data_IF_083007019381
#
_entry.id   IF_083007019381
#
_cell.length_a   1.000
_cell.length_b   1.000
_cell.length_c   1.000
_cell.angle_alpha   90.00
_cell.angle_beta   90.00
_cell.angle_gamma   90.00
#
_symmetry.space_group_name_H-M   'P 1'
#
loop_
_entity.id
_entity.type
_entity.pdbx_description
1 polymer ?
#
# COMPACT_ATOMS: atom_id res chain seq x y z
N UNK A 1 3.23 2.26 -17.56
CA UNK A 1 2.51 3.27 -17.06
C UNK A 1 1.78 2.81 -16.06
N UNK A 2 0.97 3.85 -14.59
CA UNK A 2 0.62 2.37 -14.01
C UNK A 2 -1.50 2.58 -14.04
N UNK A 3 -1.74 2.05 -13.51
CA UNK A 3 -3.45 1.29 -13.95
C UNK A 3 -3.90 2.02 -12.29
N UNK A 4 -4.39 3.04 -12.51
CA UNK A 4 -4.81 4.40 -11.54
C UNK A 4 -5.97 3.30 -11.11
N UNK A 5 -7.06 3.15 -11.62
CA UNK A 5 -8.21 2.46 -11.81
C UNK A 5 -8.42 1.34 -11.06
N UNK A 6 -7.44 0.50 -11.30
CA UNK A 6 -7.11 -1.02 -10.53
C UNK A 6 -6.29 -0.65 -9.52
N UNK A 7 -5.11 0.19 -9.05
CA UNK A 7 -5.12 0.75 -7.61
C UNK A 7 -6.17 1.25 -6.44
N UNK A 8 -6.92 1.83 -7.43
CA UNK A 8 -8.31 2.44 -6.31
C UNK A 8 -9.03 1.31 -6.28
N UNK A 9 -9.70 0.61 -7.43
CA UNK A 9 -10.15 -0.27 -6.55
C UNK A 9 -9.83 -1.53 -5.61
N UNK A 10 -8.02 -1.42 -5.87
CA UNK A 10 -7.90 -2.58 -5.23
C UNK A 10 -7.39 -1.71 -3.23
N UNK A 11 -6.90 -0.36 -3.39
CA UNK A 11 -7.31 0.46 -2.18
C UNK A 11 -8.87 0.13 -1.26
N UNK A 12 -9.80 0.33 -1.93
CA UNK A 12 -11.04 0.30 -1.85
C UNK A 12 -11.54 -1.12 -1.43
N UNK A 13 -11.37 -1.87 -1.63
CA UNK A 13 -11.62 -3.24 -1.18
C UNK A 13 -10.57 -3.98 -0.17
N UNK A 14 -9.78 -2.82 0.33
CA UNK A 14 -8.76 -3.21 1.29
C UNK A 14 -8.87 -2.74 2.55
N UNK A 15 -9.37 -1.78 2.63
CA UNK A 15 -9.79 -0.58 3.51
C UNK A 15 -10.69 -1.25 4.32
N UNK A 16 -10.54 -1.91 5.92
CA UNK A 16 -11.38 -2.08 6.43
C UNK A 16 -12.38 -0.47 7.19
N UNK A 17 -13.46 -0.63 7.29
CA UNK A 17 -14.44 0.21 7.93
C UNK A 17 -13.70 1.27 9.07
N UNK A 18 -12.86 0.42 9.72
CA UNK A 18 -11.97 1.05 10.64
C UNK A 18 -11.21 1.74 10.47
N UNK A 19 -10.54 1.87 9.32
CA UNK A 19 -9.08 2.22 8.72
C UNK A 19 -9.50 3.91 7.74
N UNK A 20 -9.07 4.84 8.18
CA UNK A 20 -8.79 6.47 7.58
C UNK A 20 -7.57 6.25 6.71
N UNK A 21 -7.83 6.26 5.40
CA UNK A 21 -5.98 7.08 4.75
C UNK A 21 -6.45 9.05 5.60
N UNK A 22 -5.88 9.51 5.86
CA UNK A 22 -5.38 10.58 6.14
C UNK A 22 -4.75 11.39 4.71
N UNK A 23 -4.17 10.63 3.80
CA UNK A 23 -2.92 11.36 3.21
C UNK A 23 -2.53 9.84 1.90
N UNK A 24 -2.46 9.89 0.96
CA UNK A 24 -2.01 9.17 -0.34
C UNK A 24 -1.03 10.20 -1.19
N UNK A 25 -0.05 10.25 -0.85
CA UNK A 25 0.89 10.57 -1.87
C UNK A 25 1.48 9.78 -3.06
N UNK A 26 1.97 9.86 -4.55
CA UNK A 26 2.76 8.99 -5.26
C UNK A 26 3.29 9.70 -5.92
N UNK A 27 4.86 9.47 -5.74
CA UNK A 27 6.14 9.62 -6.47
C UNK A 27 6.49 8.47 -7.05
N UNK A 28 6.81 9.47 -8.65
CA UNK A 28 7.73 7.90 -9.19
C UNK A 28 7.77 6.66 -9.04
N UNK A 29 6.54 5.71 -8.94
CA UNK A 29 6.75 4.88 -8.75
C UNK A 29 6.44 4.40 -7.46
N UNK A 30 6.44 5.10 -6.55
CA UNK A 30 6.00 4.81 -4.91
C UNK A 30 4.58 5.44 -4.60
N UNK A 31 4.40 4.70 -3.56
CA UNK A 31 3.00 5.09 -2.68
C UNK A 31 3.14 5.40 -1.66
N UNK A 32 3.16 6.43 -0.91
CA UNK A 32 3.21 6.68 0.60
C UNK A 32 1.68 6.76 1.11
N UNK A 33 0.76 5.99 2.34
CA UNK A 33 0.39 6.25 2.24
C UNK A 33 0.48 6.63 4.11
N UNK A 34 -0.47 7.61 4.49
CA UNK A 34 -0.59 7.70 6.15
C UNK A 34 -2.12 7.43 6.34
N UNK A 35 -2.11 6.43 7.49
CA UNK A 35 -2.97 5.72 7.69
C UNK A 35 -3.25 6.16 9.30
N UNK A 36 -4.58 5.87 9.45
CA UNK A 36 -5.37 6.05 10.82
C UNK A 36 -6.12 4.96 11.14
N UNK A 37 -6.27 4.07 12.22
CA UNK A 37 -6.74 3.54 12.66
C UNK A 37 -7.38 3.00 14.10
N UNK A 38 -8.12 2.56 14.48
CA UNK A 38 -8.54 1.87 16.01
C UNK A 38 -7.66 1.16 16.50
N UNK A 39 -6.99 0.14 15.46
CA UNK A 39 -6.45 -0.90 16.31
C UNK A 39 -5.10 -1.82 15.50
N UNK A 40 -4.21 -2.08 15.69
CA UNK A 40 -3.10 -2.50 14.87
C UNK A 40 -3.20 -3.76 14.34
N UNK A 41 -4.53 -4.70 14.58
CA UNK A 41 -5.05 -5.71 13.84
C UNK A 41 -5.62 -5.11 12.66
N UNK A 42 -6.21 -3.81 12.36
CA UNK A 42 -6.90 -3.41 10.89
C UNK A 42 -5.50 -2.56 10.44
N UNK A 43 -4.34 -2.31 11.02
CA UNK A 43 -3.28 -1.70 10.41
C UNK A 43 -2.37 -3.22 9.83
N UNK A 44 -2.68 -4.37 10.63
CA UNK A 44 -1.55 -5.39 9.98
C UNK A 44 -2.44 -5.69 8.61
N UNK A 45 -3.97 -6.05 9.30
CA UNK A 45 -4.45 -6.60 7.60
C UNK A 45 -4.58 -5.40 6.35
N UNK A 46 -4.37 -4.74 6.77
CA UNK A 46 -4.03 -3.30 5.43
C UNK A 46 -2.84 -3.65 5.04
N UNK A 47 -1.62 -4.16 5.61
CA UNK A 47 -0.36 -4.28 5.25
C UNK A 47 -0.18 -5.65 4.40
N UNK A 48 -0.93 -6.93 4.89
CA UNK A 48 -1.22 -7.95 4.03
C UNK A 48 -2.01 -7.75 3.08
N UNK A 49 -2.93 -6.71 3.10
CA UNK A 49 -4.01 -6.98 1.75
C UNK A 49 -2.73 -6.13 0.38
N UNK A 50 -1.87 -5.05 0.70
CA UNK A 50 -0.82 -4.04 0.38
C UNK A 50 0.07 -5.34 -0.07
N UNK A 51 0.38 -6.06 0.46
CA UNK A 51 1.32 -7.37 -0.01
C UNK A 51 0.82 -8.02 -0.67
N UNK A 52 -0.55 -8.49 -0.84
CA UNK A 52 -1.00 -9.52 -1.31
C UNK A 52 -1.80 -8.90 -3.34
N UNK A 53 -1.47 -7.52 -2.93
CA UNK A 53 -2.20 -7.00 -4.31
C UNK A 53 -1.05 -6.74 -5.31
N UNK A 54 -1.08 -7.39 -6.65
CA UNK A 54 -0.14 -7.33 -7.71
C UNK A 54 0.64 -5.76 -8.05
N UNK A 55 -1.05 -4.66 -7.96
CA UNK A 55 0.18 -4.05 -8.15
C UNK A 55 1.23 -3.15 -7.55
N UNK A 56 1.21 -3.71 -5.70
CA UNK A 56 2.35 -3.10 -5.00
C UNK A 56 3.29 -4.54 -5.13
N UNK A 57 4.78 -3.87 -4.34
CA UNK A 57 6.04 -4.17 -4.22
C UNK A 57 6.51 -4.09 -3.17
N UNK A 58 7.65 -4.52 -2.70
CA UNK A 58 8.55 -3.69 -1.60
C UNK A 58 7.92 -2.59 -0.43
N UNK A 59 6.53 -3.21 0.12
CA UNK A 59 5.45 -3.01 0.85
C UNK A 59 6.26 -2.45 2.16
N UNK A 60 6.42 -1.62 3.28
CA UNK A 60 7.05 -0.98 4.20
C UNK A 60 6.68 0.00 5.01
N UNK A 61 6.62 -0.68 6.63
CA UNK A 61 5.97 0.41 7.28
C UNK A 61 7.26 1.03 7.48
N UNK A 62 6.95 2.56 7.76
CA UNK A 62 7.99 3.54 7.75
C UNK A 62 7.92 3.89 9.16
N UNK A 63 6.78 4.25 9.37
CA UNK A 63 6.20 4.73 11.13
C UNK A 63 4.96 4.17 11.39
N UNK A 64 5.13 3.85 12.98
CA UNK A 64 3.80 3.97 13.19
C UNK A 64 3.79 4.26 14.89
N UNK A 65 2.71 4.69 15.17
CA UNK A 65 2.48 6.01 16.43
C UNK A 65 0.95 5.43 17.05
N UNK A 66 1.40 5.22 18.32
CA UNK A 66 -0.32 5.04 18.88
C UNK A 66 -0.65 6.46 19.87
N UNK A 67 -1.67 6.83 19.10
CA UNK A 67 -2.25 8.49 20.21
C UNK A 67 -3.41 7.77 20.84
N UNK A 68 -4.27 8.53 21.72
CA UNK A 68 -5.66 8.33 22.38
C UNK A 68 -6.32 8.08 21.37
N UNK A 69 -6.43 8.47 20.24
CA UNK A 69 -7.88 8.57 19.24
C UNK A 69 -7.16 7.27 18.24
N UNK A 70 -6.48 6.86 18.67
CA UNK A 70 -6.40 5.25 17.59
C UNK A 70 -4.51 4.83 17.36
N UNK A 71 -4.41 4.45 16.51
CA UNK A 71 -2.94 3.91 15.66
C UNK A 71 -2.80 4.59 14.36
N UNK A 72 -1.70 5.33 14.45
CA UNK A 72 -1.16 6.22 12.79
C UNK A 72 -0.07 5.33 12.31
N UNK A 73 -0.30 5.52 11.37
CA UNK A 73 0.80 4.61 10.19
C UNK A 73 0.99 4.81 9.19
N UNK A 74 2.21 4.96 8.39
CA UNK A 74 2.83 5.38 7.28
C UNK A 74 3.51 4.41 6.82
N UNK A 75 2.86 3.73 5.79
CA UNK A 75 3.03 2.61 4.65
C UNK A 75 3.92 3.32 3.20
N UNK A 76 5.15 2.81 3.20
CA UNK A 76 5.69 3.36 1.73
C UNK A 76 6.03 1.69 0.71
N UNK A 77 5.49 2.09 -0.37
CA UNK A 77 5.57 0.79 -1.30
C UNK A 77 5.48 1.40 -2.70
N UNK A 78 5.95 0.52 -3.46
CA UNK A 78 6.55 0.42 -4.59
C UNK A 78 5.18 0.08 -5.80
N UNK A 79 5.29 0.83 -6.62
CA UNK A 79 4.24 0.49 -7.63
C UNK A 79 4.99 -0.39 -9.05
N UNK A 80 3.67 -1.60 -9.18
CA UNK A 80 4.28 -2.27 -10.29
C UNK A 80 3.42 -1.53 -11.75
N UNK A 81 4.40 -1.35 -12.41
CA UNK A 81 3.83 -0.49 -14.08
C UNK A 81 3.20 -2.05 -14.67
N UNK A 82 2.32 -1.75 -15.46
CA UNK A 82 1.31 -2.71 -16.20
C UNK A 82 2.12 -2.47 -17.49
N UNK A 83 3.21 -3.24 -17.35
CA UNK A 83 4.04 -3.84 -19.22
C UNK A 83 5.56 -3.96 -18.87
N UNK A 84 5.90 -4.45 -17.81
CA UNK A 84 6.89 -5.71 -17.48
C UNK A 84 6.80 -6.88 -17.19
N UNK A 85 6.55 -7.78 -18.03
CA UNK A 85 7.27 -8.98 -17.76
C UNK A 85 8.79 -8.86 -17.99
N UNK A 86 9.47 -9.28 -17.19
CA UNK A 86 10.47 -9.14 -16.90
C UNK A 86 11.07 -10.31 -17.92
N UNK A 87 10.41 -10.74 -19.58
CA UNK A 87 11.08 -11.19 -20.81
C UNK A 87 12.62 -11.39 -20.76
N UNK A 88 12.71 -12.30 -20.82
CA UNK A 88 14.27 -13.23 -21.12
C UNK A 88 15.26 -12.08 -20.31
N UNK A 89 15.65 -12.51 -19.34
CA UNK A 89 17.79 -12.61 -19.22
C UNK A 89 17.73 -14.03 -19.16
N UNK A 90 16.75 -15.07 -20.17
CA UNK A 90 17.99 -16.52 -20.02
C UNK A 90 19.27 -16.11 -21.28
N UNK A 91 20.32 -15.95 -20.38
CA UNK A 91 21.75 -15.69 -21.24
C UNK A 91 22.46 -16.69 -20.42
N UNK A 92 22.48 -17.86 -20.44
CA UNK A 92 23.62 -19.33 -20.51
C UNK A 92 24.79 -19.08 -21.14
#
# INVERSE_FOLDING_TARGET
AIDVPLLIAELGAFIPKDVQIRSASMQKGSLRLEITTTSYFSAANLLQSLEAAPSFKDVETTSVSKGDSGVAFSVSCSLVEKGGVADGASSY
#
